data_IF_392528360098
#
_entry.id   IF_392528360098
#
_cell.length_a   1.000
_cell.length_b   1.000
_cell.length_c   1.000
_cell.angle_alpha   90.00
_cell.angle_beta   90.00
_cell.angle_gamma   90.00
#
_symmetry.space_group_name_H-M   'P 1'
#
loop_
_entity.id
_entity.type
_entity.pdbx_description
1 polymer ?
#
# COMPACT_ATOMS: atom_id res chain seq x y z
N UNK A 1 11.65 32.48 -11.80
CA UNK A 1 10.42 31.04 -12.10
C UNK A 1 10.54 30.30 -11.08
N UNK A 2 8.89 30.43 -10.89
CA UNK A 2 7.74 29.61 -9.86
C UNK A 2 7.35 28.35 -10.76
N UNK A 3 8.07 27.11 -10.47
CA UNK A 3 7.21 26.07 -10.96
C UNK A 3 6.13 25.73 -10.25
N UNK A 4 4.64 25.79 -10.73
CA UNK A 4 4.42 25.33 -10.32
C UNK A 4 3.94 23.61 -10.54
N UNK A 5 4.24 23.20 -9.49
CA UNK A 5 3.68 21.41 -9.38
C UNK A 5 2.60 20.96 -9.07
N UNK A 6 1.87 21.21 -10.31
CA UNK A 6 0.20 20.15 -10.62
C UNK A 6 0.77 19.08 -9.85
N UNK A 7 0.14 18.71 -8.29
CA UNK A 7 0.00 17.51 -8.29
C UNK A 7 -0.89 16.71 -8.65
N UNK A 8 -0.54 15.54 -9.20
CA UNK A 8 -1.49 14.61 -9.88
C UNK A 8 -2.13 13.69 -8.46
N UNK A 9 -3.44 13.83 -8.19
CA UNK A 9 -3.91 12.74 -7.17
C UNK A 9 -4.22 11.70 -7.84
N UNK A 10 -4.12 10.70 -7.18
CA UNK A 10 -4.44 9.19 -6.98
C UNK A 10 -5.37 8.71 -6.29
N UNK A 11 -6.88 8.90 -5.95
CA UNK A 11 -7.30 9.18 -5.05
C UNK A 11 -7.39 7.42 -3.76
N UNK A 12 -6.93 6.91 -4.80
CA UNK A 12 -7.20 5.60 -4.24
C UNK A 12 -5.79 4.83 -3.36
N UNK A 13 -4.76 5.20 -4.73
CA UNK A 13 -3.37 5.02 -4.32
C UNK A 13 -2.55 5.88 -2.96
N UNK A 14 -3.66 7.01 -2.58
CA UNK A 14 -2.50 8.17 -1.62
C UNK A 14 -3.17 7.82 -0.08
N UNK A 15 -4.33 6.90 -0.40
CA UNK A 15 -4.41 6.17 0.67
C UNK A 15 -4.14 5.40 1.41
N UNK A 16 -3.21 4.58 0.80
CA UNK A 16 -2.11 3.44 0.74
C UNK A 16 -1.20 4.14 2.30
N UNK A 17 -0.87 3.44 2.84
CA UNK A 17 0.42 3.59 3.79
C UNK A 17 1.45 2.77 3.80
N UNK A 18 2.53 3.16 3.67
CA UNK A 18 4.31 1.85 3.54
C UNK A 18 4.67 1.85 4.42
N UNK A 19 4.43 0.58 4.51
CA UNK A 19 5.57 -0.04 5.81
C UNK A 19 6.61 -1.76 4.94
N UNK A 20 7.60 -1.98 6.25
CA UNK A 20 8.36 -2.78 5.98
C UNK A 20 8.11 -3.90 7.12
N UNK A 21 7.80 -5.17 6.67
CA UNK A 21 7.77 -6.15 7.09
C UNK A 21 9.92 -6.89 7.44
N UNK A 22 10.02 -6.94 8.24
CA UNK A 22 11.99 -7.24 8.77
C UNK A 22 11.09 -8.89 9.12
N UNK A 23 11.58 -10.22 8.42
CA UNK A 23 11.41 -11.42 8.24
C UNK A 23 12.53 -11.74 9.38
N UNK A 24 11.74 -12.45 10.53
CA UNK A 24 13.12 -13.22 11.82
C UNK A 24 13.96 -13.87 11.38
N UNK A 25 13.49 -15.11 10.59
CA UNK A 25 14.10 -16.08 10.30
C UNK A 25 15.12 -15.84 8.85
N UNK A 26 15.05 -14.91 8.23
CA UNK A 26 15.81 -14.54 6.96
C UNK A 26 16.37 -13.21 6.36
N UNK A 27 16.46 -12.25 7.58
CA UNK A 27 16.85 -11.28 7.70
C UNK A 27 16.56 -10.37 6.92
N UNK A 28 15.17 -10.79 5.38
CA UNK A 28 14.81 -9.90 4.88
C UNK A 28 13.88 -8.46 4.93
N UNK A 29 13.89 -7.67 3.95
CA UNK A 29 12.74 -6.74 4.04
C UNK A 29 11.94 -7.41 3.46
N UNK A 30 10.84 -7.14 3.56
CA UNK A 30 9.46 -6.96 2.28
C UNK A 30 8.93 -5.45 2.83
N UNK A 31 8.98 -5.06 1.48
CA UNK A 31 8.07 -3.19 1.39
C UNK A 31 7.02 -3.63 1.13
N UNK A 32 5.86 -2.68 1.85
CA UNK A 32 4.49 -3.66 1.23
C UNK A 32 3.30 -2.17 1.62
N UNK A 33 2.35 -2.30 0.70
CA UNK A 33 1.71 -1.18 1.04
C UNK A 33 0.00 -1.61 1.86
N UNK A 34 -0.52 -1.12 2.87
CA UNK A 34 -1.48 -0.79 3.59
C UNK A 34 -2.84 -0.11 3.63
N UNK A 35 -3.78 -0.20 2.97
CA UNK A 35 -4.83 0.01 3.14
C UNK A 35 -6.02 -0.11 4.24
N UNK A 36 -5.95 1.02 5.20
CA UNK A 36 -6.63 0.50 6.48
C UNK A 36 -8.30 1.59 6.16
N UNK A 37 -9.67 1.32 6.19
CA UNK A 37 -10.95 1.99 6.40
C UNK A 37 -10.73 3.19 6.96
N UNK A 38 -11.34 4.17 6.19
CA UNK A 38 -11.71 5.09 7.20
C UNK A 38 -12.76 4.88 7.98
N UNK A 39 -12.36 5.40 8.87
CA UNK A 39 -13.39 5.48 10.56
C UNK A 39 -13.04 4.26 11.22
N UNK A 40 -12.41 3.53 10.79
CA UNK A 40 -11.45 2.21 11.43
C UNK A 40 -10.89 3.03 12.41
N UNK A 41 -11.60 2.43 13.93
CA UNK A 41 -10.86 2.70 15.50
C UNK A 41 -9.95 1.38 15.60
N UNK A 42 -8.26 2.23 15.74
CA UNK A 42 -7.31 1.04 15.96
C UNK A 42 -7.74 0.78 16.88
N UNK A 43 -7.90 1.25 18.16
CA UNK A 43 -8.12 0.82 19.46
C UNK A 43 -9.69 -0.01 19.85
N UNK A 44 -10.35 -0.16 19.10
CA UNK A 44 -11.90 -0.77 19.28
C UNK A 44 -11.43 -2.04 19.15
N UNK A 45 -11.59 -2.88 19.53
CA UNK A 45 -11.16 -4.63 19.24
C UNK A 45 -12.33 -5.49 19.15
N UNK A 46 -13.41 -4.50 19.11
CA UNK A 46 -14.52 -5.79 19.01
C UNK A 46 -15.32 -6.04 17.66
N UNK A 47 -14.61 -4.48 16.37
CA UNK A 47 -14.79 -4.30 15.49
C UNK A 47 -13.78 -4.87 14.30
N UNK A 48 -14.01 -6.26 13.89
CA UNK A 48 -12.76 -6.72 13.05
C UNK A 48 -13.04 -6.79 11.68
N UNK A 49 -12.25 -6.21 10.62
CA UNK A 49 -12.64 -6.14 9.18
C UNK A 49 -12.09 -6.80 8.40
N UNK A 50 -12.39 -7.72 7.53
CA UNK A 50 -11.72 -8.81 6.32
C UNK A 50 -10.40 -7.98 6.13
N UNK A 51 -9.28 -9.05 5.95
CA UNK A 51 -7.92 -8.96 5.44
C UNK A 51 -7.92 -9.06 3.99
N UNK A 52 -8.10 -8.32 2.52
CA UNK A 52 -7.94 -8.96 1.03
C UNK A 52 -6.40 -8.53 1.03
N UNK A 53 -5.74 -9.81 0.85
CA UNK A 53 -4.03 -9.79 0.80
C UNK A 53 -4.25 -10.06 -0.67
N UNK A 54 -3.58 -9.24 -1.43
CA UNK A 54 -2.84 -9.20 -2.85
C UNK A 54 -1.35 -9.05 -3.25
N UNK A 55 -0.94 -10.13 -4.10
CA UNK A 55 0.22 -10.83 -4.30
C UNK A 55 0.76 -10.63 -5.50
N UNK A 56 1.07 -9.18 -6.09
CA UNK A 56 1.63 -8.64 -7.25
C UNK A 56 2.09 -10.08 -8.00
N UNK A 57 1.83 -10.27 -9.57
CA UNK A 57 3.22 -10.69 -10.73
C UNK A 57 4.31 -11.06 -10.63
N UNK A 58 5.26 -11.36 -11.32
CA UNK A 58 6.58 -11.00 -11.35
C UNK A 58 7.19 -9.78 -12.07
N UNK A 59 5.88 -9.04 -13.43
CA UNK A 59 6.29 -8.08 -13.63
C UNK A 59 6.18 -6.96 -13.57
N UNK A 60 5.95 -6.96 -12.04
CA UNK A 60 6.06 -5.96 -11.31
C UNK A 60 7.16 -5.72 -9.70
N UNK A 61 7.98 -6.38 -10.18
CA UNK A 61 9.27 -6.67 -9.53
C UNK A 61 10.07 -5.34 -9.20
N UNK A 62 9.86 -4.70 -8.84
CA UNK A 62 10.32 -3.48 -8.36
C UNK A 62 11.06 -2.79 -7.42
N UNK A 63 11.72 -1.60 -7.13
CA UNK A 63 12.42 -0.68 -6.02
C UNK A 63 11.28 0.35 -5.46
N UNK A 64 10.60 0.38 -6.15
CA UNK A 64 9.31 1.22 -6.10
C UNK A 64 8.21 1.01 -5.28
N UNK A 65 8.32 1.25 -4.09
CA UNK A 65 7.35 0.40 -3.06
C UNK A 65 5.64 0.55 -3.67
N UNK A 66 5.73 1.81 -4.63
CA UNK A 66 3.86 2.49 -5.18
C UNK A 66 3.76 1.33 -6.58
N UNK A 67 4.62 1.02 -6.85
CA UNK A 67 4.54 -0.08 -8.31
C UNK A 67 3.82 -0.92 -8.53
N UNK A 68 2.88 -1.63 -7.26
CA UNK A 68 2.25 -2.87 -7.05
C UNK A 68 0.97 -2.32 -7.40
N UNK A 69 0.20 -0.91 -6.77
CA UNK A 69 -0.95 -0.05 -6.85
C UNK A 69 -1.03 0.61 -7.76
N UNK A 70 -0.03 0.34 -9.12
CA UNK A 70 -0.33 1.21 -10.09
C UNK A 70 -0.35 0.22 -11.77
N UNK A 71 0.63 -1.01 -11.47
CA UNK A 71 -0.14 -1.87 -12.87
C UNK A 71 -1.27 -2.38 -12.73
N UNK A 72 -2.50 -2.46 -12.18
CA UNK A 72 -3.62 -3.23 -12.06
C UNK A 72 -4.34 -2.66 -10.82
N UNK A 73 -5.77 -3.05 -11.00
CA UNK A 73 -6.36 -2.76 -10.37
C UNK A 73 -6.78 -4.12 -9.02
N UNK A 74 -5.90 -4.81 -8.78
CA UNK A 74 -6.01 -6.12 -7.57
C UNK A 74 -5.82 -5.23 -6.52
N UNK A 75 -5.32 -4.29 -5.98
CA UNK A 75 -5.02 -3.46 -4.68
C UNK A 75 -6.16 -2.75 -4.40
N UNK A 76 -6.57 -1.76 -5.83
CA UNK A 76 -7.00 -0.63 -6.17
C UNK A 76 -8.14 -0.49 -6.42
N UNK A 77 -9.26 -1.17 -7.14
CA UNK A 77 -10.66 -1.31 -7.66
C UNK A 77 -11.20 -0.02 -7.77
#
# INVERSE_FOLDING_TARGET
>A
MRAFLIRAVNPIVDDFEQFTFKGPKTGRSLPYNLYIPKGHDKNDTAESYPLVLFTHDASVVSTTVKATLVQGLGAVC
#
